data_IF_112805609671
#
_entry.id   IF_112805609671
#
_cell.length_a   1.000
_cell.length_b   1.000
_cell.length_c   1.000
_cell.angle_alpha   90.00
_cell.angle_beta   90.00
_cell.angle_gamma   90.00
#
_symmetry.space_group_name_H-M   'P 1'
#
loop_
_entity.id
_entity.type
_entity.pdbx_description
1 polymer ?
#
# COMPACT_ATOMS: atom_id res chain seq x y z
N UNK A 1 -14.04 -15.82 11.45
CA UNK A 1 -13.02 -15.43 11.37
C UNK A 1 -12.74 -15.14 9.69
N UNK A 2 -12.15 -14.04 9.65
CA UNK A 2 -12.46 -13.73 7.94
C UNK A 2 -11.59 -12.18 7.66
N UNK A 3 -12.18 -10.97 8.21
CA UNK A 3 -11.61 -9.85 7.51
C UNK A 3 -9.86 -9.17 8.18
N UNK A 4 -9.28 -10.25 9.05
CA UNK A 4 -7.68 -9.63 9.19
C UNK A 4 -6.82 -9.96 8.25
N UNK A 5 -7.05 -11.18 7.79
CA UNK A 5 -6.17 -12.06 6.41
C UNK A 5 -6.24 -11.00 5.49
N UNK A 6 -7.38 -10.77 4.85
CA UNK A 6 -7.89 -10.05 3.90
C UNK A 6 -6.76 -9.09 3.22
N UNK A 7 -6.92 -7.99 4.61
CA UNK A 7 -5.90 -6.76 4.63
C UNK A 7 -4.66 -6.74 4.35
N UNK A 8 -3.99 -7.90 5.35
CA UNK A 8 -2.56 -7.97 5.73
C UNK A 8 -1.98 -8.69 3.93
N UNK A 9 -3.23 -9.34 3.47
CA UNK A 9 -2.57 -9.89 2.34
C UNK A 9 -2.38 -8.90 1.04
N UNK A 10 -3.42 -8.22 1.51
CA UNK A 10 -3.56 -6.81 0.21
C UNK A 10 -2.37 -5.99 0.74
N UNK A 11 -2.08 -5.10 1.89
CA UNK A 11 -0.73 -4.57 2.04
C UNK A 11 0.65 -5.47 1.06
N UNK A 12 0.30 -7.15 1.91
CA UNK A 12 1.41 -7.60 1.19
C UNK A 12 1.61 -7.95 -0.79
N UNK A 13 0.32 -7.97 -1.17
CA UNK A 13 0.31 -7.87 -2.80
C UNK A 13 0.58 -6.11 -2.94
N UNK A 14 0.48 -5.45 -2.69
CA UNK A 14 0.79 -4.26 -3.40
C UNK A 14 2.00 -3.48 -2.75
N UNK A 15 2.77 -4.39 -1.75
CA UNK A 15 4.32 -3.95 -1.48
C UNK A 15 5.21 -4.99 -2.26
N UNK A 16 4.98 -5.78 -2.91
CA UNK A 16 4.97 -7.03 -4.30
C UNK A 16 5.55 -5.82 -5.41
N UNK A 17 4.00 -5.20 -5.69
CA UNK A 17 4.21 -3.98 -7.12
C UNK A 17 4.92 -3.15 -6.71
N UNK A 18 5.20 -2.40 -5.73
CA UNK A 18 6.20 -1.38 -5.33
C UNK A 18 7.44 -1.47 -5.49
N UNK A 19 7.81 -3.19 -4.91
CA UNK A 19 9.14 -3.66 -5.44
C UNK A 19 9.15 -4.00 -7.02
N UNK A 20 8.02 -4.42 -7.68
CA UNK A 20 8.63 -4.86 -9.02
C UNK A 20 8.76 -3.40 -9.95
N UNK A 21 7.88 -2.62 -9.14
CA UNK A 21 7.68 -1.05 -10.19
C UNK A 21 8.96 -0.41 -10.16
N UNK A 22 9.81 -0.38 -8.61
CA UNK A 22 10.82 -0.18 -8.30
C UNK A 22 12.03 -1.14 -9.32
N UNK A 23 12.01 -2.01 -9.24
CA UNK A 23 13.25 -2.94 -10.29
C UNK A 23 12.64 -2.31 -11.55
N UNK A 24 11.67 -2.27 -12.43
CA UNK A 24 11.38 -1.57 -13.52
C UNK A 24 12.04 -0.08 -13.60
N UNK A 25 11.68 0.77 -12.77
CA UNK A 25 12.47 2.17 -12.83
C UNK A 25 13.75 1.78 -12.47
N UNK A 26 14.60 0.97 -11.93
CA UNK A 26 16.19 0.73 -11.30
C UNK A 26 17.03 0.65 -13.02
N UNK A 27 15.52 -0.63 -13.54
CA UNK A 27 16.26 -1.11 -14.97
C UNK A 27 16.51 -0.22 -16.00
N UNK A 28 15.28 0.71 -16.00
CA UNK A 28 14.71 1.82 -16.87
C UNK A 28 16.05 3.17 -16.92
N UNK A 29 16.41 3.19 -16.11
CA UNK A 29 17.38 4.37 -15.14
C UNK A 29 18.75 3.66 -16.09
N UNK A 30 18.94 2.39 -15.67
CA UNK A 30 20.74 1.74 -16.34
C UNK A 30 20.04 2.28 -17.74
N UNK A 31 19.39 2.31 -18.76
CA UNK A 31 19.36 2.42 -20.12
C UNK A 31 18.86 3.85 -20.49
N UNK A 32 20.09 4.54 -20.92
CA UNK A 32 20.13 6.22 -21.34
C UNK A 32 19.39 6.05 -22.73
N UNK A 33 18.76 5.59 -23.28
CA UNK A 33 17.67 5.50 -24.28
C UNK A 33 16.37 5.39 -24.22
N UNK A 34 16.01 4.90 -22.71
CA UNK A 34 14.91 4.63 -22.60
C UNK A 34 14.03 6.12 -22.40
N UNK A 35 13.02 6.32 -22.69
CA UNK A 35 12.32 7.82 -22.91
C UNK A 35 11.63 8.44 -21.68
N UNK A 36 10.27 8.40 -21.82
CA UNK A 36 10.01 8.92 -20.96
C UNK A 36 9.09 8.32 -19.47
N UNK A 37 10.29 8.10 -18.43
CA UNK A 37 9.95 7.74 -17.20
C UNK A 37 9.22 8.07 -16.08
N UNK A 38 8.28 9.02 -16.69
CA UNK A 38 7.38 9.54 -15.48
C UNK A 38 5.99 8.69 -15.22
N UNK A 39 5.73 8.20 -16.36
CA UNK A 39 4.66 7.28 -16.30
C UNK A 39 5.26 6.47 -14.94
N UNK A 40 5.90 5.29 -15.44
CA UNK A 40 6.62 4.72 -14.11
C UNK A 40 6.36 5.41 -12.41
N UNK A 41 7.01 6.53 -12.50
CA UNK A 41 6.92 7.36 -11.07
C UNK A 41 5.50 7.42 -11.05
N UNK A 42 4.79 8.06 -11.94
CA UNK A 42 3.20 8.15 -11.41
C UNK A 42 2.67 7.07 -10.85
N UNK A 43 2.83 6.02 -11.57
CA UNK A 43 2.21 4.62 -11.36
C UNK A 43 2.47 3.95 -9.73
N UNK A 44 4.02 4.39 -9.83
CA UNK A 44 4.41 4.46 -8.03
C UNK A 44 4.17 4.84 -6.86
N UNK A 45 4.21 5.97 -7.25
CA UNK A 45 2.90 7.52 -6.30
C UNK A 45 1.45 6.91 -5.89
N UNK A 46 1.21 6.07 -7.38
CA UNK A 46 0.01 5.51 -6.58
C UNK A 46 -0.21 4.34 -6.15
N UNK A 47 0.78 3.82 -6.54
CA UNK A 47 0.49 2.10 -5.37
C UNK A 47 1.00 2.56 -3.80
N UNK A 48 1.63 3.55 -3.74
CA UNK A 48 2.31 4.09 -2.58
C UNK A 48 0.87 4.79 -1.92
N UNK A 49 0.24 5.67 -2.29
CA UNK A 49 -1.12 5.91 -2.05
C UNK A 49 -1.96 5.37 -1.13
N UNK A 50 -1.81 3.88 -2.37
CA UNK A 50 -2.91 3.15 -1.89
C UNK A 50 -2.46 2.43 -0.65
N UNK A 51 -1.38 2.35 -0.54
CA UNK A 51 -0.96 1.22 0.64
C UNK A 51 -0.88 2.76 2.07
N UNK A 52 -0.87 3.67 1.54
CA UNK A 52 -1.18 4.45 2.96
C UNK A 52 -2.16 4.93 3.02
N UNK A 53 -2.97 4.29 2.43
CA UNK A 53 -4.93 4.60 2.17
C UNK A 53 -5.20 3.47 3.18
N UNK A 54 -4.92 1.69 3.21
CA UNK A 54 -4.67 0.86 4.01
C UNK A 54 -4.71 0.87 5.26
N UNK A 55 -3.31 1.52 5.56
CA UNK A 55 -3.08 1.48 6.83
C UNK A 55 -3.62 2.52 7.51
N UNK A 56 -3.80 3.99 6.91
CA UNK A 56 -4.85 4.56 7.55
C UNK A 56 -6.18 4.24 8.07
N UNK A 57 -6.78 3.30 7.08
CA UNK A 57 -8.28 2.63 7.15
C UNK A 57 -8.20 1.43 8.73
N UNK A 58 -6.51 0.90 8.70
CA UNK A 58 -6.37 -0.14 9.43
C UNK A 58 -6.07 0.54 10.96
N UNK A 59 -5.40 2.02 11.10
CA UNK A 59 -5.26 2.52 12.43
C UNK A 59 -6.94 3.06 12.65
N UNK A 60 -7.64 3.40 11.99
CA UNK A 60 -8.88 3.76 12.28
C UNK A 60 -9.79 3.13 12.69
N UNK A 61 -9.39 1.73 12.12
CA UNK A 61 -10.40 0.30 12.78
C UNK A 61 -9.95 -0.33 14.31
N UNK A 62 -8.74 0.13 14.59
CA UNK A 62 -8.00 -0.11 16.02
C UNK A 62 -8.63 1.06 17.11
N UNK A 63 -8.71 1.70 16.64
CA UNK A 63 -9.14 2.97 17.32
C UNK A 63 -10.52 2.87 17.79
N UNK A 64 -11.37 2.59 17.06
CA UNK A 64 -12.99 2.44 17.04
C UNK A 64 -13.19 1.67 17.52
N UNK A 65 -11.90 0.18 17.92
CA UNK A 65 -12.54 -0.70 18.47
C UNK A 65 -12.35 -0.64 20.03
N UNK A 66 -11.76 -0.17 20.98
CA UNK A 66 -11.42 0.15 22.43
C UNK A 66 -12.36 1.57 22.56
N UNK A 67 -13.16 2.08 22.54
CA UNK A 67 -14.16 2.76 22.82
C UNK A 67 -16.08 2.01 22.91
N UNK A 68 -16.16 1.01 23.13
CA UNK A 68 -17.15 0.26 22.93
C UNK A 68 -16.88 -0.63 23.85
N UNK A 69 -16.43 -0.93 25.10
CA UNK A 69 -16.63 -1.73 26.38
C UNK A 69 -16.24 -0.86 27.75
N UNK A 70 -17.26 -0.53 28.31
CA UNK A 70 -17.33 -0.34 30.08
C UNK A 70 -18.25 0.80 30.16
N UNK A 71 -19.37 0.63 29.78
CA UNK A 71 -21.00 0.97 30.20
C UNK A 71 -21.78 0.25 29.93
N UNK A 72 -22.13 -1.06 31.15
CA UNK A 72 -23.68 -1.44 31.53
C UNK A 72 -23.79 -2.52 32.59
N UNK A 73 -23.87 -1.53 33.82
CA UNK A 73 -24.68 -2.44 35.22
C UNK A 73 -23.44 -3.64 35.53
#
# INVERSE_FOLDING_TARGET
MGSRYSANQQENDLTDKIEKKLQQIREWEKDETAGDVSVLYVELERLLHEVNKLRATAKAQTAGRSGVFFKTV
#
